data_IF_103358652391
#
_entry.id   IF_103358652391
#
_cell.length_a   1.000
_cell.length_b   1.000
_cell.length_c   1.000
_cell.angle_alpha   90.00
_cell.angle_beta   90.00
_cell.angle_gamma   90.00
#
_symmetry.space_group_name_H-M   'P 1'
#
loop_
_entity.id
_entity.type
_entity.pdbx_description
1 polymer ?
#
# COMPACT_ATOMS: atom_id res chain seq x y z
N UNK A 1 -24.34 -25.15 -56.71
CA UNK A 1 -23.83 -23.79 -56.46
C UNK A 1 -24.44 -23.18 -55.22
N UNK A 2 -24.27 -23.74 -53.93
CA UNK A 2 -23.43 -22.36 -53.63
C UNK A 2 -24.18 -20.81 -53.29
N UNK A 3 -25.37 -21.30 -52.10
CA UNK A 3 -25.86 -19.63 -51.58
C UNK A 3 -26.57 -20.37 -50.14
N UNK A 4 -25.74 -20.83 -49.68
CA UNK A 4 -26.74 -21.07 -48.27
C UNK A 4 -25.47 -21.47 -47.09
N UNK A 5 -24.03 -20.93 -47.22
CA UNK A 5 -23.59 -20.89 -46.16
C UNK A 5 -22.46 -19.79 -45.28
N UNK A 6 -23.51 -18.40 -46.01
CA UNK A 6 -23.07 -17.72 -45.24
C UNK A 6 -24.11 -16.79 -44.22
N UNK A 7 -25.17 -17.49 -44.18
CA UNK A 7 -25.97 -16.76 -42.91
C UNK A 7 -26.08 -17.58 -41.77
N UNK A 8 -25.28 -18.80 -41.46
CA UNK A 8 -25.53 -19.47 -40.67
C UNK A 8 -23.95 -19.87 -39.53
N UNK A 9 -23.16 -18.74 -40.06
CA UNK A 9 -21.64 -18.59 -39.66
C UNK A 9 -21.65 -16.96 -38.86
N UNK A 10 -22.20 -15.54 -39.06
CA UNK A 10 -22.23 -14.91 -38.72
C UNK A 10 -23.28 -14.74 -37.32
N UNK A 11 -24.10 -15.65 -36.76
CA UNK A 11 -24.60 -15.86 -35.59
C UNK A 11 -23.98 -15.53 -34.25
N UNK A 12 -23.25 -17.15 -34.25
CA UNK A 12 -22.24 -17.53 -33.15
C UNK A 12 -21.28 -16.42 -32.82
N UNK A 13 -20.67 -15.74 -33.85
CA UNK A 13 -19.58 -14.78 -33.46
C UNK A 13 -19.49 -13.74 -33.24
N UNK A 14 -21.02 -13.27 -33.61
CA UNK A 14 -21.65 -11.58 -32.88
C UNK A 14 -22.15 -12.20 -31.19
N UNK A 15 -22.32 -13.85 -31.20
CA UNK A 15 -23.01 -13.80 -29.34
C UNK A 15 -21.69 -13.99 -28.50
N UNK A 16 -20.37 -14.32 -29.40
CA UNK A 16 -19.43 -14.72 -28.55
C UNK A 16 -18.63 -13.41 -28.34
N UNK A 17 -18.80 -12.13 -29.27
CA UNK A 17 -18.13 -11.15 -29.12
C UNK A 17 -19.46 -9.81 -28.33
N UNK A 18 -20.40 -10.74 -27.80
CA UNK A 18 -21.29 -9.64 -26.87
C UNK A 18 -21.37 -10.47 -25.48
N UNK A 19 -20.89 -11.53 -25.04
CA UNK A 19 -20.36 -12.35 -23.82
C UNK A 19 -19.04 -11.72 -23.21
N UNK A 20 -18.19 -11.44 -23.53
CA UNK A 20 -16.58 -10.73 -23.12
C UNK A 20 -16.59 -9.04 -23.14
N UNK A 21 -17.54 -8.79 -22.71
CA UNK A 21 -17.59 -7.02 -22.66
C UNK A 21 -18.60 -6.57 -21.47
N UNK A 22 -19.27 -7.66 -20.65
CA UNK A 22 -19.96 -6.81 -19.40
C UNK A 22 -19.67 -7.25 -18.16
N UNK A 23 -18.39 -7.85 -17.57
CA UNK A 23 -18.47 -7.98 -16.40
C UNK A 23 -17.26 -7.49 -15.78
N UNK A 24 -16.77 -6.28 -16.57
CA UNK A 24 -15.76 -5.40 -15.51
C UNK A 24 -17.09 -4.29 -14.95
N UNK A 25 -16.87 -4.86 -13.45
CA UNK A 25 -17.52 -4.15 -12.63
C UNK A 25 -16.49 -2.65 -13.14
N UNK A 26 -17.38 -1.37 -12.79
CA UNK A 26 -16.78 -0.34 -13.42
C UNK A 26 -16.17 0.46 -12.15
N UNK A 27 -14.95 0.14 -11.55
CA UNK A 27 -13.94 0.05 -10.88
C UNK A 27 -13.98 1.94 -11.19
N UNK A 28 -14.58 2.89 -10.50
CA UNK A 28 -14.64 3.98 -10.61
C UNK A 28 -14.39 4.45 -9.40
N UNK A 29 -12.92 5.74 -10.24
CA UNK A 29 -12.40 6.59 -8.99
C UNK A 29 -13.40 7.36 -8.47
N UNK A 30 -13.18 7.46 -7.01
CA UNK A 30 -14.03 8.01 -6.12
C UNK A 30 -14.30 9.69 -6.39
N UNK A 31 -15.10 10.16 -6.66
CA UNK A 31 -15.49 12.07 -6.62
C UNK A 31 -16.46 12.98 -5.96
N UNK A 32 -16.14 13.91 -5.13
CA UNK A 32 -15.12 14.60 -5.49
C UNK A 32 -14.26 14.48 -3.89
N UNK A 33 -15.15 13.94 -3.39
CA UNK A 33 -14.03 13.72 -1.67
C UNK A 33 -14.13 11.87 -1.92
N UNK A 34 -12.99 11.23 -0.73
CA UNK A 34 -12.62 9.93 -0.72
C UNK A 34 -14.06 9.84 0.13
N UNK A 35 -14.89 10.18 0.83
CA UNK A 35 -15.80 9.78 1.72
C UNK A 35 -17.17 9.93 1.29
N UNK A 36 -17.05 10.62 0.05
CA UNK A 36 -18.22 10.99 -0.86
C UNK A 36 -18.89 9.68 -1.55
N UNK A 37 -19.64 8.83 -1.03
CA UNK A 37 -19.06 7.61 -1.62
C UNK A 37 -20.88 7.24 -2.61
N UNK A 38 -20.28 6.95 -4.56
CA UNK A 38 -21.19 7.05 -5.88
C UNK A 38 -21.50 5.93 -5.92
N UNK A 39 -22.63 5.39 -6.71
CA UNK A 39 -23.29 4.35 -7.13
C UNK A 39 -22.17 3.90 -8.02
N UNK A 40 -21.65 2.61 -7.53
CA UNK A 40 -20.55 1.72 -8.49
C UNK A 40 -19.05 2.04 -7.77
N UNK A 41 -19.06 2.71 -7.03
CA UNK A 41 -17.75 3.45 -6.04
C UNK A 41 -17.76 1.94 -5.30
N UNK A 42 -15.78 1.42 -4.90
CA UNK A 42 -15.71 0.70 -3.96
C UNK A 42 -14.94 1.28 -2.43
N UNK A 43 -15.73 0.95 -1.99
CA UNK A 43 -16.05 1.07 -0.13
C UNK A 43 -15.02 -0.15 -0.16
N UNK A 44 -13.86 0.35 0.80
CA UNK A 44 -12.77 -0.89 1.51
C UNK A 44 -13.49 -0.99 2.80
N UNK A 45 -12.70 -2.00 3.56
CA UNK A 45 -13.56 -2.62 5.31
C UNK A 45 -12.63 -1.81 6.24
N UNK A 46 -13.12 -1.34 7.28
CA UNK A 46 -12.61 0.01 7.85
C UNK A 46 -12.64 0.81 7.70
N UNK A 47 -13.12 1.56 6.62
CA UNK A 47 -13.55 2.84 6.26
C UNK A 47 -14.84 3.42 7.35
N UNK A 48 -14.34 4.77 7.85
CA UNK A 48 -15.11 5.56 8.52
C UNK A 48 -15.60 6.59 8.17
N UNK A 49 -16.78 7.29 8.63
CA UNK A 49 -17.26 8.73 8.24
C UNK A 49 -17.89 8.53 6.58
N UNK A 50 -18.31 7.37 5.92
CA UNK A 50 -18.60 7.55 4.60
C UNK A 50 -19.92 7.99 4.28
N UNK A 51 -20.19 8.50 3.56
CA UNK A 51 -21.81 9.12 3.58
C UNK A 51 -21.95 8.79 1.84
N UNK A 52 -23.17 7.94 1.95
CA UNK A 52 -23.88 7.22 1.43
C UNK A 52 -24.88 7.80 0.56
N UNK A 53 -25.10 9.29 0.84
CA UNK A 53 -26.26 9.83 0.43
C UNK A 53 -26.57 10.17 -1.32
N UNK A 54 -25.56 9.65 -2.22
CA UNK A 54 -25.13 9.73 -3.35
C UNK A 54 -25.81 8.22 -3.73
N UNK A 55 -26.02 7.70 -2.58
CA UNK A 55 -27.07 6.07 -3.30
C UNK A 55 -28.56 5.67 -2.91
N UNK A 56 -29.24 7.24 -2.56
CA UNK A 56 -30.32 7.44 -2.10
C UNK A 56 -31.24 6.87 -3.66
N UNK A 57 -32.30 7.51 -3.62
CA UNK A 57 -33.40 7.54 -4.76
C UNK A 57 -33.44 9.06 -4.82
N UNK A 58 -33.38 9.53 -5.95
CA UNK A 58 -33.07 10.97 -6.23
C UNK A 58 -34.51 11.82 -6.36
N UNK A 59 -35.64 10.94 -6.52
CA UNK A 59 -36.99 11.59 -6.33
C UNK A 59 -37.45 11.52 -4.46
N UNK A 60 -37.02 10.66 -3.94
CA UNK A 60 -37.93 10.65 -2.66
C UNK A 60 -36.87 11.06 -1.76
N UNK A 61 -35.26 10.76 -1.99
CA UNK A 61 -34.18 11.53 -1.17
C UNK A 61 -34.08 10.62 0.28
N UNK A 62 -34.93 9.27 0.63
CA UNK A 62 -34.94 8.68 1.70
C UNK A 62 -33.71 7.99 2.22
N UNK A 63 -33.13 7.91 3.46
CA UNK A 63 -32.39 7.77 3.36
C UNK A 63 -31.79 6.03 3.23
N UNK A 64 -30.31 5.84 3.10
CA UNK A 64 -29.71 4.17 2.96
C UNK A 64 -30.32 4.15 4.45
N UNK A 65 -30.68 2.32 4.29
CA UNK A 65 -31.26 1.54 5.64
C UNK A 65 -29.97 0.47 5.78
N UNK A 66 -29.90 -0.12 4.63
CA UNK A 66 -28.58 -1.38 4.68
C UNK A 66 -28.30 -1.09 3.37
N UNK A 67 -27.34 -2.34 3.26
CA UNK A 67 -26.32 -2.59 2.12
C UNK A 67 -26.70 -4.24 1.83
N UNK A 68 -27.13 -4.25 1.02
CA UNK A 68 -27.65 -5.93 1.06
C UNK A 68 -27.03 -6.35 0.42
N UNK A 69 -26.73 -7.84 -0.02
CA UNK A 69 -25.89 -8.36 -0.73
C UNK A 69 -26.56 -9.75 -1.58
N UNK A 70 -26.87 -9.93 -2.67
CA UNK A 70 -27.81 -11.27 -3.03
C UNK A 70 -27.33 -12.59 -3.90
N UNK A 71 -27.96 -13.65 -4.04
CA UNK A 71 -27.01 -14.36 -4.89
C UNK A 71 -26.63 -14.14 -6.22
N UNK A 72 -25.75 -14.45 -6.52
CA UNK A 72 -25.62 -13.99 -8.18
C UNK A 72 -25.73 -11.96 -8.94
N UNK A 73 -25.30 -11.48 -7.19
CA UNK A 73 -25.25 -9.72 -7.17
C UNK A 73 -26.77 -9.77 -7.97
N UNK A 74 -27.86 -10.26 -7.98
CA UNK A 74 -29.17 -9.87 -8.88
C UNK A 74 -30.40 -9.80 -7.65
N UNK A 75 -30.82 -8.45 -7.31
CA UNK A 75 -31.41 -8.10 -6.21
C UNK A 75 -32.89 -8.92 -6.18
N UNK A 76 -33.29 -9.92 -7.28
CA UNK A 76 -34.68 -10.47 -7.69
C UNK A 76 -34.26 -11.90 -7.07
N UNK A 77 -32.84 -12.46 -6.67
CA UNK A 77 -32.83 -13.69 -5.93
C UNK A 77 -32.36 -13.49 -4.47
N UNK A 78 -32.39 -14.65 -3.69
CA UNK A 78 -32.26 -14.31 -2.40
C UNK A 78 -31.46 -13.64 -2.09
N UNK A 79 -31.64 -12.63 -0.68
CA UNK A 79 -30.57 -12.02 0.64
C UNK A 79 -29.54 -12.98 0.58
N UNK A 80 -28.60 -12.46 0.50
CA UNK A 80 -27.65 -13.38 1.00
C UNK A 80 -26.63 -13.01 2.35
N UNK A 81 -26.82 -11.74 2.13
CA UNK A 81 -26.08 -10.77 3.75
C UNK A 81 -26.84 -9.41 3.46
N UNK A 82 -26.75 -8.90 4.40
CA UNK A 82 -27.55 -7.65 4.78
C UNK A 82 -26.39 -6.67 5.96
N UNK A 83 -26.13 -5.60 5.60
CA UNK A 83 -25.60 -4.66 6.84
C UNK A 83 -26.55 -3.45 7.11
N UNK A 84 -26.36 -3.47 8.16
CA UNK A 84 -27.86 -2.07 8.52
C UNK A 84 -26.73 -1.18 8.31
N UNK A 85 -27.19 0.11 7.86
CA UNK A 85 -26.44 1.43 7.86
C UNK A 85 -27.72 2.30 8.75
N UNK A 86 -27.03 2.79 10.16
CA UNK A 86 -27.99 3.51 11.03
C UNK A 86 -27.98 5.27 10.59
N UNK A 87 -27.13 5.42 10.05
CA UNK A 87 -26.95 6.48 9.89
C UNK A 87 -26.14 6.41 8.04
N UNK A 88 -26.86 7.14 7.11
CA UNK A 88 -26.02 6.63 5.65
C UNK A 88 -25.36 8.54 5.29
N UNK A 89 -24.95 8.86 6.45
CA UNK A 89 -24.26 10.32 6.34
C UNK A 89 -23.10 9.79 6.96
N UNK A 90 -23.12 9.45 7.53
CA UNK A 90 -21.97 9.01 8.44
C UNK A 90 -21.93 7.75 8.76
N UNK A 91 -21.58 6.69 8.00
CA UNK A 91 -21.24 5.50 7.90
C UNK A 91 -19.80 4.65 8.04
N UNK A 92 -19.56 3.68 8.82
CA UNK A 92 -18.61 2.50 9.10
C UNK A 92 -18.73 1.38 8.61
N UNK A 93 -18.14 0.41 7.31
CA UNK A 93 -17.45 -0.51 7.23
C UNK A 93 -16.94 -1.43 8.19
N UNK A 94 -17.40 -1.57 9.11
CA UNK A 94 -16.84 -3.00 9.93
C UNK A 94 -16.88 -4.16 9.17
N UNK A 95 -15.85 -4.91 9.68
CA UNK A 95 -15.01 -5.94 9.17
C UNK A 95 -16.31 -7.11 10.21
N UNK A 96 -16.21 -7.26 11.17
CA UNK A 96 -17.58 -8.09 11.54
C UNK A 96 -18.85 -7.94 10.76
N UNK A 97 -19.49 -6.92 10.59
CA UNK A 97 -20.54 -6.50 10.01
C UNK A 97 -20.20 -7.42 8.20
N UNK A 98 -19.39 -7.30 7.50
CA UNK A 98 -18.83 -7.82 6.50
C UNK A 98 -18.61 -9.64 6.49
N UNK A 99 -17.83 -9.50 7.68
CA UNK A 99 -17.86 -11.28 7.62
C UNK A 99 -17.15 -12.10 6.48
N UNK A 100 -16.23 -11.33 6.15
CA UNK A 100 -15.45 -11.84 4.62
C UNK A 100 -16.70 -11.67 3.59
N UNK A 101 -17.62 -11.36 3.73
CA UNK A 101 -18.50 -11.36 2.45
C UNK A 101 -18.22 -10.01 1.50
N UNK A 102 -16.79 -10.23 0.78
CA UNK A 102 -16.98 -9.06 0.16
C UNK A 102 -17.57 -9.40 -1.42
N UNK A 103 -17.51 -8.09 -2.19
CA UNK A 103 -17.96 -8.17 -3.84
C UNK A 103 -19.63 -6.90 -3.57
N UNK A 104 -20.03 -7.06 -4.64
CA UNK A 104 -21.06 -6.14 -4.60
C UNK A 104 -22.30 -6.05 -3.90
N UNK A 105 -22.60 -4.71 -3.70
CA UNK A 105 -23.95 -4.88 -2.18
C UNK A 105 -24.83 -3.31 -3.12
N UNK A 106 -25.77 -3.93 -2.46
CA UNK A 106 -27.18 -2.62 -3.13
C UNK A 106 -27.50 -1.97 -2.22
N UNK A 107 -27.41 -0.92 -2.27
CA UNK A 107 -28.03 0.23 -1.30
C UNK A 107 -29.41 0.17 -1.42
N UNK A 108 -30.25 0.06 -0.16
CA UNK A 108 -31.66 -0.59 0.36
C UNK A 108 -32.47 0.82 0.91
N UNK A 109 -33.44 0.69 0.99
CA UNK A 109 -34.79 1.17 1.89
C UNK A 109 -35.99 0.88 1.79
N UNK A 110 -36.35 0.50 3.01
CA UNK A 110 -37.92 -0.14 3.01
C UNK A 110 -38.96 0.41 2.43
N UNK A 111 -39.16 1.65 1.48
CA UNK A 111 -40.22 2.51 0.83
C UNK A 111 -39.55 2.44 -0.35
N UNK A 112 -38.61 2.75 -0.81
CA UNK A 112 -37.91 2.72 -2.18
C UNK A 112 -37.28 1.47 -2.46
N UNK A 113 -37.15 0.58 -2.08
CA UNK A 113 -36.87 -0.72 -2.30
C UNK A 113 -35.01 -0.81 -2.56
N UNK A 114 -34.68 -1.51 -3.36
CA UNK A 114 -33.20 -1.02 -3.88
C UNK A 114 -32.82 -0.14 -4.79
N UNK A 115 -31.70 0.41 -4.65
CA UNK A 115 -31.64 1.98 -4.99
C UNK A 115 -30.58 2.18 -6.23
N UNK A 116 -29.29 1.51 -5.33
CA UNK A 116 -27.91 1.60 -5.96
C UNK A 116 -27.35 0.64 -5.65
N UNK A 117 -26.04 0.56 -6.13
CA UNK A 117 -25.12 -0.63 -5.82
C UNK A 117 -23.73 0.16 -6.21
N UNK A 118 -22.69 -1.07 -4.71
CA UNK A 118 -21.23 -0.34 -4.63
C UNK A 118 -20.62 -1.23 -4.08
N UNK A 119 -19.04 -1.69 -4.60
CA UNK A 119 -18.69 -2.73 -4.22
C UNK A 119 -17.93 -2.44 -2.60
N UNK A 120 -17.87 -3.93 -2.28
CA UNK A 120 -16.42 -3.68 -0.62
C UNK A 120 -16.15 -4.71 -0.70
N UNK A 121 -14.94 -4.50 -0.56
CA UNK A 121 -13.58 -5.11 -0.54
C UNK A 121 -13.00 -4.60 0.63
N UNK A 122 -11.91 -5.85 0.49
CA UNK A 122 -10.86 -5.54 2.08
C UNK A 122 -9.17 -5.10 1.50
N UNK A 123 -8.86 -3.99 2.34
CA UNK A 123 -7.69 -3.39 1.74
C UNK A 123 -6.34 -4.47 2.26
N UNK A 124 -6.03 -5.39 0.82
CA UNK A 124 -4.74 -6.73 0.98
C UNK A 124 -3.78 -5.36 0.49
N UNK A 125 -2.47 -5.90 0.95
CA UNK A 125 -1.20 -5.49 0.25
C UNK A 125 -0.45 -7.36 -0.04
N UNK A 126 0.61 -6.74 -0.88
CA UNK A 126 1.65 -7.72 -0.88
C UNK A 126 2.89 -7.03 -1.27
N UNK A 127 4.11 -7.56 -0.39
CA UNK A 127 5.76 -7.46 -0.83
C UNK A 127 6.37 -8.15 -1.74
N UNK A 128 6.86 -8.18 -2.91
CA UNK A 128 8.27 -9.10 -3.62
C UNK A 128 9.20 -8.32 -2.91
N UNK A 129 10.29 -8.71 -3.17
CA UNK A 129 12.03 -8.67 -3.09
C UNK A 129 12.27 -8.97 -4.59
N UNK A 130 12.89 -8.19 -4.95
CA UNK A 130 13.22 -8.51 -6.29
C UNK A 130 14.02 -7.96 -6.97
N UNK A 131 14.94 -8.17 -8.01
CA UNK A 131 16.54 -7.23 -8.38
C UNK A 131 15.99 -5.92 -9.15
N UNK A 132 16.43 -5.10 -9.01
CA UNK A 132 16.25 -3.80 -10.11
C UNK A 132 15.80 -3.80 -11.53
N UNK A 133 15.16 -2.65 -11.52
CA UNK A 133 15.62 -2.48 -13.34
C UNK A 133 16.64 -2.75 -13.66
N UNK A 134 16.66 -3.57 -15.35
CA UNK A 134 15.62 -3.79 -15.60
C UNK A 134 14.81 -5.62 -15.15
N UNK A 135 15.22 -5.61 -14.21
CA UNK A 135 15.24 -7.55 -14.11
C UNK A 135 14.26 -7.82 -12.94
N UNK A 136 13.02 -7.21 -12.85
CA UNK A 136 12.03 -7.24 -11.53
C UNK A 136 11.44 -8.31 -12.01
N UNK A 137 11.75 -9.15 -12.73
CA UNK A 137 11.39 -10.87 -13.10
C UNK A 137 12.13 -11.48 -11.91
N UNK A 138 13.08 -11.71 -11.34
CA UNK A 138 13.81 -12.07 -10.55
C UNK A 138 13.93 -11.54 -8.52
N UNK A 139 12.64 -12.90 -8.55
CA UNK A 139 12.93 -12.45 -6.99
C UNK A 139 13.96 -13.14 -6.26
N UNK A 140 14.16 -12.36 -5.07
CA UNK A 140 15.31 -12.58 -4.15
C UNK A 140 14.56 -13.61 -2.64
N UNK A 141 13.62 -13.71 -2.70
CA UNK A 141 12.98 -14.71 -1.28
C UNK A 141 13.56 -15.71 -0.96
N UNK A 142 14.45 -16.00 -0.05
CA UNK A 142 15.07 -17.00 0.59
C UNK A 142 16.52 -17.31 0.00
N UNK A 143 17.06 -16.01 -1.03
CA UNK A 143 18.21 -15.98 -1.64
C UNK A 143 19.34 -15.10 -0.83
N UNK A 144 20.69 -15.81 -0.90
CA UNK A 144 21.82 -15.40 -0.38
C UNK A 144 22.17 -13.91 -1.63
N UNK A 145 22.57 -12.77 -1.87
CA UNK A 145 22.45 -11.94 -2.29
C UNK A 145 23.69 -10.88 -2.03
N UNK A 146 24.88 -10.85 -2.84
CA UNK A 146 25.49 -9.78 -2.68
C UNK A 146 25.38 -8.33 -2.13
N UNK A 147 26.31 -7.83 -1.10
CA UNK A 147 25.90 -6.25 -0.95
C UNK A 147 25.72 -5.65 -2.27
N UNK A 148 26.43 -5.67 -3.24
CA UNK A 148 26.88 -4.74 -4.33
C UNK A 148 25.52 -4.59 -5.45
N UNK A 149 24.55 -5.60 -4.71
CA UNK A 149 23.12 -5.70 -5.94
C UNK A 149 22.47 -5.02 -5.76
N UNK A 150 21.49 -3.97 -6.68
CA UNK A 150 20.82 -3.39 -6.73
C UNK A 150 19.29 -4.02 -6.53
N UNK A 151 18.43 -4.25 -5.46
CA UNK A 151 17.18 -4.55 -5.57
C UNK A 151 16.00 -3.22 -5.30
N UNK A 152 14.87 -3.90 -5.67
CA UNK A 152 13.49 -3.38 -5.87
C UNK A 152 12.63 -3.87 -5.23
N UNK A 153 12.10 -3.20 -3.95
CA UNK A 153 10.81 -4.24 -3.27
C UNK A 153 9.55 -3.57 -4.18
N UNK A 154 8.86 -4.71 -4.71
CA UNK A 154 7.23 -4.57 -5.34
C UNK A 154 6.67 -4.84 -4.56
N UNK A 155 5.18 -3.52 -4.69
CA UNK A 155 4.28 -3.37 -3.95
C UNK A 155 2.80 -3.54 -4.94
N UNK A 156 2.45 -5.02 -4.32
CA UNK A 156 0.88 -5.08 -5.06
C UNK A 156 -0.23 -4.74 -4.10
N UNK A 157 -1.38 -3.77 -4.24
CA UNK A 157 -2.40 -3.63 -3.93
C UNK A 157 -3.38 -3.19 -4.65
N UNK A 158 -4.10 -4.78 -5.87
CA UNK A 158 -4.83 -4.50 -6.55
C UNK A 158 -6.68 -3.51 -6.42
N UNK A 159 -6.93 -3.88 -5.16
CA UNK A 159 -8.27 -3.03 -5.05
C UNK A 159 -8.01 -1.66 -5.08
N UNK A 160 -7.18 -1.17 -3.81
CA UNK A 160 -6.74 0.00 -3.16
C UNK A 160 -5.82 0.77 -4.50
N UNK A 161 -5.10 0.35 -5.14
CA UNK A 161 -4.50 0.62 -6.31
C UNK A 161 -4.97 1.46 -7.33
N UNK A 162 -6.20 0.75 -7.62
CA UNK A 162 -7.23 0.95 -8.45
C UNK A 162 -8.56 1.64 -8.16
N UNK A 163 -8.59 1.68 -7.07
CA UNK A 163 -10.27 2.15 -6.72
C UNK A 163 -10.13 3.42 -5.59
N UNK A 164 -9.26 3.35 -4.90
CA UNK A 164 -8.96 4.10 -3.67
C UNK A 164 -8.44 5.32 -3.65
N UNK A 165 -9.07 5.97 -4.98
CA UNK A 165 -8.43 7.88 -5.39
C UNK A 165 -10.01 8.72 -5.51
N UNK A 166 -9.04 9.98 -5.28
CA UNK A 166 -9.92 10.91 -4.89
C UNK A 166 -9.79 12.08 -6.28
N UNK A 167 -10.33 11.66 -7.46
CA UNK A 167 -9.36 12.66 -8.21
C UNK A 167 -7.64 12.08 -8.80
N UNK A 168 -6.90 13.03 -8.63
CA UNK A 168 -5.88 12.28 -9.13
C UNK A 168 -4.81 11.95 -7.88
N UNK A 169 -5.57 12.43 -6.42
CA UNK A 169 -5.10 11.69 -5.42
C UNK A 169 -5.42 10.65 -4.77
N UNK A 170 -4.60 10.06 -4.46
CA UNK A 170 -3.99 8.70 -3.77
C UNK A 170 -3.75 8.78 -2.15
N UNK A 171 -4.69 8.85 -1.61
CA UNK A 171 -4.62 9.28 -0.02
C UNK A 171 -4.25 7.64 0.97
N UNK A 172 -4.28 6.51 0.11
CA UNK A 172 -3.39 5.28 0.94
C UNK A 172 -2.13 5.18 0.56
N UNK A 173 -1.02 5.15 1.36
CA UNK A 173 0.02 5.25 1.30
C UNK A 173 0.50 3.89 2.14
N UNK A 174 1.63 3.16 1.96
CA UNK A 174 2.40 2.41 2.79
C UNK A 174 3.62 2.52 3.34
N UNK A 175 4.27 2.00 4.23
CA UNK A 175 5.37 1.84 4.84
C UNK A 175 6.22 0.93 4.66
N UNK A 176 7.31 0.40 3.93
CA UNK A 176 7.86 -0.80 3.92
C UNK A 176 9.27 -0.43 4.90
N UNK A 177 9.11 -1.76 6.08
CA UNK A 177 9.37 -2.13 7.23
C UNK A 177 10.46 -3.29 7.15
N UNK A 178 11.65 -3.11 7.16
CA UNK A 178 13.15 -3.94 7.13
C UNK A 178 13.54 -4.18 8.59
N UNK A 179 13.59 -5.56 8.73
CA UNK A 179 13.90 -6.32 10.19
C UNK A 179 15.55 -6.52 10.12
N UNK A 180 16.58 -5.66 10.44
CA UNK A 180 17.66 -5.97 10.52
C UNK A 180 18.32 -7.72 11.40
N UNK A 181 19.21 -8.05 10.51
CA UNK A 181 19.40 -9.18 11.44
C UNK A 181 19.38 -9.34 12.80
N UNK A 182 19.85 -8.26 13.55
CA UNK A 182 20.01 -7.45 15.08
C UNK A 182 18.63 -7.62 15.49
N UNK A 183 17.29 -7.47 14.70
CA UNK A 183 16.01 -7.46 15.04
C UNK A 183 15.45 -6.19 15.17
N UNK A 184 16.68 -4.90 15.23
CA UNK A 184 15.96 -3.65 14.86
C UNK A 184 15.18 -3.10 13.51
N UNK A 185 14.44 -2.28 13.54
CA UNK A 185 13.02 -2.33 12.26
C UNK A 185 13.81 -0.68 11.80
N UNK A 186 13.90 -0.49 10.57
CA UNK A 186 13.88 0.65 10.07
C UNK A 186 12.75 0.65 8.53
N UNK A 187 12.20 1.51 8.42
CA UNK A 187 11.82 2.38 6.70
C UNK A 187 13.14 3.01 6.20
N UNK A 188 13.95 2.97 6.09
CA UNK A 188 15.28 3.64 5.64
C UNK A 188 16.23 2.75 4.97
N UNK A 189 17.29 2.76 3.80
CA UNK A 189 17.93 2.23 3.47
C UNK A 189 18.59 3.17 2.61
N UNK A 190 19.94 3.28 2.96
CA UNK A 190 21.04 4.48 2.16
C UNK A 190 21.33 5.73 1.95
N UNK A 191 19.93 5.83 2.93
CA UNK A 191 19.75 7.40 2.57
C UNK A 191 18.15 7.35 2.08
N UNK A 192 17.41 6.07 1.25
CA UNK A 192 16.59 6.52 0.54
C UNK A 192 15.38 6.15 1.77
N UNK A 193 14.53 6.86 1.92
CA UNK A 193 13.00 6.66 3.10
C UNK A 193 11.84 5.95 2.01
N UNK A 194 11.35 4.81 3.02
CA UNK A 194 10.51 3.94 2.60
C UNK A 194 8.99 3.65 2.98
N UNK A 195 9.45 4.89 3.91
CA UNK A 195 7.40 5.24 4.34
C UNK A 195 7.02 5.91 3.22
N UNK A 196 5.83 6.05 3.70
CA UNK A 196 4.76 6.88 3.32
C UNK A 196 4.71 6.72 1.98
N UNK A 197 5.03 5.42 0.89
CA UNK A 197 4.43 5.60 -0.07
C UNK A 197 2.97 5.56 -0.63
N UNK A 198 2.86 6.24 -1.80
CA UNK A 198 1.92 5.91 -2.33
C UNK A 198 1.38 5.04 -2.95
N UNK A 199 0.32 4.48 -3.04
CA UNK A 199 -0.03 3.27 -3.46
C UNK A 199 -1.32 4.12 -4.64
N UNK A 200 -0.36 4.52 -5.57
CA UNK A 200 -0.91 5.00 -6.93
C UNK A 200 -1.77 4.09 -7.80
N UNK A 201 -1.08 2.47 -7.85
CA UNK A 201 -1.59 1.95 -8.76
C UNK A 201 -1.67 0.59 -8.28
N UNK A 202 -2.29 -0.61 -9.12
CA UNK A 202 -2.52 -1.43 -8.57
C UNK A 202 -1.08 -2.31 -8.35
N UNK A 203 -0.22 -1.77 -8.67
CA UNK A 203 1.24 -2.24 -8.50
C UNK A 203 2.20 -1.30 -8.91
N UNK A 204 3.33 -1.29 -7.66
CA UNK A 204 4.67 -0.34 -8.59
C UNK A 204 5.91 -1.04 -7.48
N UNK A 205 6.81 -0.30 -7.87
CA UNK A 205 8.18 -0.76 -7.58
C UNK A 205 8.94 0.08 -6.78
N UNK A 206 9.59 0.37 -5.52
CA UNK A 206 10.24 0.91 -5.10
C UNK A 206 11.20 2.08 -6.26
N UNK A 207 12.01 1.00 -7.11
CA UNK A 207 12.34 2.55 -8.69
C UNK A 207 12.20 2.64 -9.97
N UNK A 208 10.76 2.58 -9.72
CA UNK A 208 9.57 3.25 -10.75
C UNK A 208 9.74 4.89 -10.46
N UNK A 209 9.82 5.74 -11.90
CA UNK A 209 9.98 7.02 -12.09
C UNK A 209 8.77 7.48 -11.12
N UNK A 210 9.43 8.88 -10.16
CA UNK A 210 8.94 9.46 -9.04
C UNK A 210 8.93 8.51 -7.67
N UNK A 211 9.90 7.44 -7.67
CA UNK A 211 9.88 6.69 -6.61
C UNK A 211 11.42 6.41 -6.04
N UNK A 212 11.54 6.53 -4.59
CA UNK A 212 12.65 6.75 -4.26
C UNK A 212 13.90 6.38 -4.65
N UNK A 213 13.86 4.86 -5.61
CA UNK A 213 14.60 4.36 -7.13
C UNK A 213 15.61 2.72 -5.81
N UNK A 214 16.16 2.49 -6.56
CA UNK A 214 17.07 1.21 -6.92
C UNK A 214 17.70 0.88 -5.71
N UNK A 215 17.38 -0.06 -4.50
CA UNK A 215 18.09 -0.12 -3.18
C UNK A 215 19.75 -0.60 -3.40
N UNK A 216 20.07 -0.10 -3.13
CA UNK A 216 21.74 -0.70 -2.66
C UNK A 216 21.97 -1.28 -1.61
N UNK A 217 22.40 -2.83 -1.42
CA UNK A 217 22.12 -3.73 -0.60
C UNK A 217 23.47 -3.58 0.21
N UNK A 218 24.39 -2.37 0.18
CA UNK A 218 25.56 -1.81 0.61
C UNK A 218 25.51 -1.07 1.47
N UNK A 219 23.84 -0.16 1.42
CA UNK A 219 23.44 0.91 2.34
C UNK A 219 22.95 0.00 3.75
N UNK A 220 22.73 -1.49 3.71
CA UNK A 220 22.47 -2.26 4.79
C UNK A 220 23.87 -2.66 5.86
N UNK A 221 23.30 -1.81 6.85
CA UNK A 221 24.84 -1.83 7.63
C UNK A 221 25.58 -3.19 8.42
N UNK A 222 25.35 -4.57 8.36
CA UNK A 222 25.44 -5.89 8.66
C UNK A 222 24.88 -6.65 7.39
N UNK A 223 25.99 -8.03 7.47
CA UNK A 223 25.50 -9.04 6.65
C UNK A 223 24.78 -9.86 7.53
N UNK A 224 23.49 -11.05 7.09
CA UNK A 224 22.54 -11.59 7.63
C UNK A 224 21.52 -11.39 7.13
N UNK A 225 20.45 -12.27 7.72
CA UNK A 225 18.99 -12.11 7.23
C UNK A 225 17.98 -10.91 7.25
N UNK A 226 17.84 -10.69 6.55
CA UNK A 226 16.85 -9.47 6.49
C UNK A 226 15.35 -9.79 6.53
N UNK A 227 14.57 -9.50 6.84
CA UNK A 227 12.63 -9.63 6.50
C UNK A 227 12.17 -8.33 6.21
N UNK A 228 11.50 -8.26 5.54
CA UNK A 228 10.82 -6.90 4.85
C UNK A 228 8.97 -7.18 4.70
N UNK A 229 8.40 -6.33 5.34
CA UNK A 229 6.74 -6.66 5.00
C UNK A 229 6.44 -4.84 4.76
N UNK A 230 5.57 -5.03 4.19
CA UNK A 230 4.81 -3.63 4.17
C UNK A 230 3.67 -3.75 4.80
N UNK A 231 3.45 -2.43 5.69
CA UNK A 231 2.59 -2.03 5.99
C UNK A 231 1.59 -1.02 5.81
N UNK A 232 0.11 -1.03 6.03
CA UNK A 232 -0.12 0.29 5.75
C UNK A 232 0.15 1.65 6.77
N UNK A 233 0.03 2.78 6.25
CA UNK A 233 0.55 3.85 7.34
C UNK A 233 -0.79 5.20 6.89
N UNK A 234 -1.48 5.26 5.64
CA UNK A 234 -2.45 5.82 5.70
C UNK A 234 -3.83 5.06 4.73
N UNK A 235 -4.91 5.12 5.01
CA UNK A 235 -5.67 5.86 5.82
C UNK A 235 -5.68 5.39 7.34
N UNK A 236 -5.35 6.01 8.36
CA UNK A 236 -5.43 5.66 9.94
C UNK A 236 -6.27 4.15 10.22
N UNK A 237 -7.43 4.37 10.08
CA UNK A 237 -8.28 2.58 9.41
C UNK A 237 -7.23 1.96 9.67
N UNK A 238 -6.73 1.84 8.53
CA UNK A 238 -5.70 0.57 7.91
C UNK A 238 -4.79 0.12 8.51
N UNK A 239 -3.98 1.31 8.81
CA UNK A 239 -3.03 1.47 9.48
C UNK A 239 -3.20 0.38 10.96
N UNK A 240 -4.44 0.83 11.52
CA UNK A 240 -4.96 0.24 12.55
C UNK A 240 -5.24 -0.96 12.55
N UNK A 241 -6.08 -1.35 11.25
CA UNK A 241 -6.87 -3.02 11.18
C UNK A 241 -6.55 -3.81 10.15
N UNK A 242 -6.17 -3.23 8.64
CA UNK A 242 -6.01 -3.94 8.05
C UNK A 242 -4.52 -5.01 7.73
N UNK A 243 -4.65 -5.93 7.57
CA UNK A 243 -3.41 -6.91 7.47
C UNK A 243 -2.22 -6.11 6.94
N UNK A 244 -0.77 -6.45 7.39
CA UNK A 244 0.47 -6.11 6.89
C UNK A 244 0.56 -7.15 5.74
N UNK A 245 1.47 -6.88 4.81
CA UNK A 245 1.61 -8.37 3.75
C UNK A 245 2.21 -9.18 4.69
N UNK A 246 2.58 -10.21 3.91
CA UNK A 246 3.13 -10.96 4.93
C UNK A 246 4.91 -10.87 4.62
N UNK A 247 5.16 -11.65 5.38
CA UNK A 247 7.00 -10.89 5.61
C UNK A 247 7.76 -11.87 4.39
N UNK A 248 8.65 -11.20 3.93
CA UNK A 248 9.90 -11.65 2.64
C UNK A 248 10.56 -11.98 3.25
N UNK A 249 11.59 -13.13 2.94
CA UNK A 249 13.27 -13.21 3.74
C UNK A 249 14.39 -12.83 2.83
N UNK A 250 15.22 -12.55 3.16
CA UNK A 250 16.57 -12.67 2.02
C UNK A 250 17.67 -12.34 2.77
N UNK A 251 18.94 -12.94 2.19
CA UNK A 251 20.27 -12.52 2.79
C UNK A 251 20.85 -12.05 2.36
N UNK A 252 22.00 -11.18 2.60
CA UNK A 252 22.52 -9.85 2.71
C UNK A 252 24.27 -11.47 2.91
N UNK A 253 25.08 -11.20 1.87
CA UNK A 253 26.34 -12.24 1.88
C UNK A 253 27.37 -11.92 0.61
N UNK A 254 28.68 -11.92 1.27
CA UNK A 254 29.18 -12.84 -0.53
C UNK A 254 28.51 -14.00 -0.51
N UNK A 255 28.42 -14.18 -1.87
CA UNK A 255 28.36 -15.75 -1.89
C UNK A 255 29.08 -16.83 -1.74
N UNK A 256 28.71 -17.60 -0.67
CA UNK A 256 29.76 -18.54 -0.76
C UNK A 256 29.78 -19.33 -2.20
N UNK A 257 30.88 -18.79 -2.69
CA UNK A 257 31.22 -19.93 -3.64
C UNK A 257 31.43 -21.12 -3.09
N UNK A 258 30.88 -22.40 -3.65
CA UNK A 258 31.48 -23.53 -3.94
C UNK A 258 32.94 -23.07 -4.63
N UNK A 259 34.14 -23.05 -3.65
CA UNK A 259 35.66 -23.56 -3.73
C UNK A 259 35.54 -24.63 -4.55
N UNK A 260 35.18 -25.01 -5.49
CA UNK A 260 35.64 -25.67 -6.56
C UNK A 260 37.05 -25.77 -6.71
N UNK A 261 37.91 -26.20 -5.71
CA UNK A 261 39.21 -25.84 -5.96
C UNK A 261 40.00 -25.93 -6.91
N UNK A 262 40.06 -24.83 -7.83
CA UNK A 262 41.02 -25.28 -8.66
C UNK A 262 42.25 -24.84 -8.00
N UNK A 263 43.44 -25.96 -8.10
CA UNK A 263 44.67 -25.42 -7.42
C UNK A 263 45.14 -24.58 -8.19
N UNK A 264 45.34 -22.94 -7.71
CA UNK A 264 46.66 -22.10 -8.24
C UNK A 264 47.60 -22.62 -8.02
N UNK A 265 48.39 -22.54 -9.39
CA UNK A 265 49.84 -23.60 -9.16
C UNK A 265 51.03 -22.87 -8.62
N UNK A 266 51.58 -23.27 -7.82
CA UNK A 266 52.46 -22.43 -6.55
C UNK A 266 53.58 -21.71 -7.46
N UNK A 267 53.97 -20.21 -7.48
CA UNK A 267 55.40 -20.06 -7.75
C UNK A 267 56.62 -20.63 -8.06
N UNK A 268 57.43 -20.81 -8.89
CA UNK A 268 58.23 -21.20 -8.85
C UNK A 268 59.53 -20.56 -8.07
N UNK A 269 60.17 -20.77 -7.39
CA UNK A 269 61.30 -20.11 -6.35
C UNK A 269 62.04 -18.80 -7.15
N UNK A 270 61.65 -17.40 -6.88
CA UNK A 270 62.20 -16.66 -7.06
C UNK A 270 64.08 -16.77 -6.57
N UNK A 271 64.91 -16.56 -7.58
CA UNK A 271 66.20 -16.32 -6.93
C UNK A 271 66.87 -14.95 -6.32
N UNK A 272 66.93 -14.80 -4.96
CA UNK A 272 67.76 -13.60 -4.97
C UNK A 272 68.74 -13.20 -5.72
N UNK A 273 68.77 -12.10 -5.96
CA UNK A 273 69.75 -11.31 -5.93
C UNK A 273 69.44 -9.80 -5.40
N UNK A 274 70.96 -9.54 -5.16
CA UNK A 274 71.12 -8.68 -4.11
C UNK A 274 71.08 -7.17 -4.31
N UNK A 275 70.32 -6.39 -3.08
CA UNK A 275 70.21 -5.33 -3.07
C UNK A 275 71.24 -4.18 -3.37
N UNK A 276 70.89 -2.84 -4.20
CA UNK A 276 71.81 -2.02 -3.90
C UNK A 276 71.41 -0.65 -3.33
N UNK A 277 72.15 -0.03 -2.17
CA UNK A 277 71.82 0.91 -1.33
C UNK A 277 71.12 2.22 -1.68
N UNK A 278 70.00 2.40 -1.05
CA UNK A 278 69.80 3.74 -0.57
C UNK A 278 70.03 5.00 -1.21
N UNK A 279 69.90 6.03 -2.42
CA UNK A 279 70.30 7.10 -2.41
C UNK A 279 69.40 8.43 -1.93
N UNK A 280 70.32 9.53 -0.93
CA UNK A 280 69.65 10.41 0.08
C UNK A 280 69.64 11.63 -0.76
N UNK A 281 68.19 12.49 -0.25
CA UNK A 281 68.32 13.06 -0.77
C UNK A 281 67.19 14.09 0.52
N UNK A 282 67.41 15.98 -0.12
CA UNK A 282 67.39 16.54 0.82
C UNK A 282 66.29 16.76 1.08
N UNK A 283 65.85 17.47 2.70
CA UNK A 283 64.54 18.28 3.25
C UNK A 283 64.28 19.23 2.46
N UNK A 284 62.91 18.62 2.56
CA UNK A 284 61.96 19.98 2.06
C UNK A 284 61.29 20.86 3.08
N UNK A 285 61.02 22.07 2.84
CA UNK A 285 60.33 23.08 4.30
C UNK A 285 58.91 22.81 4.27
N UNK A 286 58.42 22.85 5.64
CA UNK A 286 57.04 22.32 5.80
C UNK A 286 56.10 24.01 5.03
N UNK A 287 54.80 23.55 4.32
CA UNK A 287 54.00 24.86 4.02
C UNK A 287 53.20 25.94 5.36
N UNK A 288 53.72 26.71 5.23
CA UNK A 288 52.83 27.98 6.42
C UNK A 288 51.65 27.82 6.83
N UNK A 289 50.95 27.54 8.15
CA UNK A 289 49.47 28.00 8.18
C UNK A 289 49.04 29.14 7.91
N UNK A 290 47.69 29.13 7.33
CA UNK A 290 47.18 30.23 7.49
C UNK A 290 46.08 30.19 8.66
N UNK A 291 45.48 31.56 9.07
CA UNK A 291 44.34 31.56 10.25
C UNK A 291 42.88 31.46 9.63
N UNK A 292 42.69 30.18 10.54
CA UNK A 292 40.84 30.08 10.66
C UNK A 292 40.04 31.61 10.38
N UNK A 293 38.92 31.67 9.77
CA UNK A 293 37.93 32.49 9.44
C UNK A 293 36.57 31.67 10.40
N UNK A 294 35.89 32.24 11.58
CA UNK A 294 34.94 31.93 12.32
C UNK A 294 33.98 31.95 11.47
N UNK A 295 33.32 30.94 12.00
CA UNK A 295 31.40 30.80 11.95
C UNK A 295 30.71 31.85 12.67
N UNK A 296 30.24 32.65 12.00
CA UNK A 296 29.02 33.52 12.36
C UNK A 296 28.09 32.58 12.55
N UNK A 297 26.91 32.46 13.44
CA UNK A 297 25.93 31.78 14.01
C UNK A 297 24.54 32.30 13.42
N UNK A 298 23.84 32.25 12.25
CA UNK A 298 22.58 33.03 12.32
C UNK A 298 21.79 32.58 13.30
N UNK A 299 20.59 33.47 14.45
CA UNK A 299 19.99 32.69 14.66
C UNK A 299 18.75 32.55 14.12
N UNK A 300 17.81 31.38 14.05
CA UNK A 300 16.31 31.39 13.37
C UNK A 300 15.50 32.86 14.01
N UNK A 301 14.79 33.57 13.14
CA UNK A 301 13.67 34.41 13.77
C UNK A 301 12.82 33.35 14.93
N UNK A 302 12.17 33.77 15.66
CA UNK A 302 11.02 33.24 16.88
C UNK A 302 9.85 33.18 15.87
N UNK A 303 9.24 31.65 15.52
CA UNK A 303 7.43 32.30 15.16
C UNK A 303 6.86 31.91 16.12
N UNK A 304 6.11 32.94 16.38
CA UNK A 304 5.03 32.86 17.44
C UNK A 304 4.08 31.83 17.07
N UNK A 305 4.22 31.16 18.59
CA UNK A 305 2.59 29.93 18.60
C UNK A 305 1.21 31.41 18.30
N UNK A 306 0.17 31.21 17.11
CA UNK A 306 -0.87 31.11 17.60
C UNK A 306 -1.67 30.61 18.53
N UNK A 307 -2.33 31.83 19.41
CA UNK A 307 -3.33 32.04 20.32
C UNK A 307 -4.31 30.60 20.44
N UNK A 308 -4.54 29.93 21.41
CA UNK A 308 -5.89 29.34 21.25
C UNK A 308 -6.99 30.21 22.13
N UNK A 309 -7.72 30.29 21.02
CA UNK A 309 -8.87 31.01 21.00
C UNK A 309 -9.80 29.82 21.60
N UNK A 310 -10.50 30.40 22.94
CA UNK A 310 -11.52 29.35 23.56
C UNK A 310 -12.66 29.31 22.87
N UNK A 311 -12.87 28.07 22.82
CA UNK A 311 -14.38 27.42 22.00
C UNK A 311 -15.85 28.31 23.40
N UNK A 312 -16.84 28.98 22.57
CA UNK A 312 -17.83 29.37 22.70
C UNK A 312 -18.63 28.31 23.79
N UNK A 313 -19.26 28.82 24.49
CA UNK A 313 -19.79 28.06 25.92
C UNK A 313 -21.48 27.86 25.16
N UNK A 314 -21.82 26.36 24.78
CA UNK A 314 -23.06 26.58 24.12
C UNK A 314 -23.00 24.82 24.05
N UNK A 315 -21.83 24.07 24.64
CA UNK A 315 -22.01 22.51 24.50
C UNK A 315 -22.71 22.11 25.88
N UNK A 316 -23.84 22.40 26.50
CA UNK A 316 -24.09 22.40 27.50
C UNK A 316 -26.00 21.29 27.40
N UNK A 317 -25.98 20.34 28.10
CA UNK A 317 -26.62 19.40 28.12
C UNK A 317 -27.18 18.18 26.83
N UNK A 318 -26.76 16.76 27.32
CA UNK A 318 -27.22 15.74 27.18
C UNK A 318 -26.78 14.41 27.32
N UNK A 319 -26.34 14.17 28.52
CA UNK A 319 -25.92 13.20 29.22
C UNK A 319 -27.47 12.81 30.71
N UNK A 320 -27.64 11.76 30.01
CA UNK A 320 -28.70 10.72 31.37
C UNK A 320 -30.04 10.77 30.57
N UNK A 321 -29.91 9.70 29.90
CA UNK A 321 -31.39 8.96 30.14
C UNK A 321 -31.50 7.87 28.97
N UNK A 322 -30.62 6.67 29.37
CA UNK A 322 -31.31 5.45 29.28
C UNK A 322 -30.53 4.35 30.28
N UNK A 323 -30.40 4.03 31.13
CA UNK A 323 -30.24 3.30 32.27
C UNK A 323 -31.75 3.28 33.49
N UNK A 324 -32.58 2.36 32.94
CA UNK A 324 -33.97 2.02 33.84
C UNK A 324 -34.57 0.96 32.56
N UNK A 325 -34.64 0.13 31.63
CA UNK A 325 -35.21 -0.62 31.10
C UNK A 325 -34.51 -1.99 30.44
N UNK A 326 -34.20 -2.82 32.02
CA UNK A 326 -33.84 -4.19 32.48
C UNK A 326 -33.98 -4.77 33.72
N UNK A 327 -35.02 -4.31 34.05
CA UNK A 327 -35.22 -4.88 35.19
C UNK A 327 -36.70 -4.84 35.35
N UNK A 328 -37.53 -6.09 34.70
CA UNK A 328 -38.64 -6.45 35.40
C UNK A 328 -39.61 -7.58 34.23
N UNK A 329 -38.62 -8.86 34.30
CA UNK A 329 -39.50 -9.97 33.81
C UNK A 329 -38.34 -11.10 34.33
N UNK A 330 -38.91 -11.43 35.74
CA UNK A 330 -39.18 -12.92 35.97
C UNK A 330 -39.82 -13.26 36.59
N UNK A 331 -41.40 -13.14 36.65
CA UNK A 331 -41.76 -14.51 37.58
C UNK A 331 -43.12 -14.84 35.61
#
# INVERSE_FOLDING_TARGET
>A
MASDRILRRGLPILLALCILTLCAGQVTARSPTINDIQPYDTIFVYEEGLNLAGLRNTTTDNPITALQKYQDNNPQKSLTKSIPVPDDTDFEVQDLLVGGSHGTYHAFNPVDGVTAQVMIREPEISLDVVLATPHHSERLEGLTVSPNTKIAFKVTSPDVGASYTAGDVYPATVDIVITHPGGAETTAIGGLSLAGLNVSSTRFYTDDPGRPGPIVLSGLREPGTYTVRAEWSKPAAFKAYAAASEPVTFTVGNRVGIDTGTPTPTPPPQTTLPTTPPATTVPTTPPITLPTTATTTETPPATTTPAETPLPAWAGVAAISLALIFAGRRR
#
